data_IF_696001494684
#
_entry.id   IF_696001494684
#
_cell.length_a   1.000
_cell.length_b   1.000
_cell.length_c   1.000
_cell.angle_alpha   90.00
_cell.angle_beta   90.00
_cell.angle_gamma   90.00
#
_symmetry.space_group_name_H-M   'P 1'
#
loop_
_entity.id
_entity.type
_entity.pdbx_description
1 polymer ?
#
# COMPACT_ATOMS: atom_id res chain seq x y z
N UNK A 1 -3.97 4.26 -14.50
CA UNK A 1 -4.25 4.86 -13.45
C UNK A 1 -4.50 6.49 -14.46
N UNK A 2 -5.67 7.08 -14.34
CA UNK A 2 -6.07 8.37 -14.90
C UNK A 2 -5.86 9.41 -14.23
N UNK A 3 -5.78 10.32 -14.33
CA UNK A 3 -5.38 11.46 -14.18
C UNK A 3 -5.98 12.01 -12.25
N UNK A 4 -7.55 11.71 -12.59
CA UNK A 4 -8.28 11.60 -11.26
C UNK A 4 -7.59 10.49 -10.44
N UNK A 5 -7.29 9.18 -10.69
CA UNK A 5 -7.15 8.15 -9.40
C UNK A 5 -5.41 8.35 -9.28
N UNK A 6 -4.46 9.32 -9.75
CA UNK A 6 -3.27 9.53 -9.39
C UNK A 6 -3.65 10.53 -8.38
N UNK A 7 -4.43 11.77 -8.58
CA UNK A 7 -4.62 12.53 -7.76
C UNK A 7 -5.30 12.01 -6.55
N UNK A 8 -6.60 11.18 -6.34
CA UNK A 8 -6.54 10.45 -5.66
C UNK A 8 -5.66 9.92 -4.50
N UNK A 9 -5.23 8.89 -5.50
CA UNK A 9 -3.87 8.05 -4.53
C UNK A 9 -2.94 9.01 -3.94
N UNK A 10 -2.80 10.00 -4.45
CA UNK A 10 -1.74 11.20 -3.72
C UNK A 10 -2.65 11.99 -2.35
N UNK A 11 -3.46 12.13 -2.53
CA UNK A 11 -4.12 12.87 -1.33
C UNK A 11 -4.60 11.77 -0.36
N UNK A 12 -4.81 10.27 -0.86
CA UNK A 12 -4.90 8.88 0.63
C UNK A 12 -2.97 9.42 0.97
N UNK A 13 -2.33 8.75 -0.02
CA UNK A 13 -0.93 9.15 0.85
C UNK A 13 -0.92 10.21 1.90
N UNK A 14 -1.12 11.22 1.65
CA UNK A 14 -0.85 12.66 2.14
C UNK A 14 -1.47 12.39 3.49
N UNK A 15 -2.86 12.34 3.67
CA UNK A 15 -3.68 11.56 4.87
C UNK A 15 -3.14 10.91 5.40
N UNK A 16 -2.64 9.69 5.20
CA UNK A 16 -1.71 8.70 5.64
C UNK A 16 -0.82 8.96 6.32
N UNK A 17 0.47 9.88 5.62
CA UNK A 17 1.58 10.46 6.26
C UNK A 17 1.78 11.81 7.32
N UNK A 18 0.51 12.26 7.37
CA UNK A 18 -0.41 13.42 8.02
C UNK A 18 -0.81 12.73 9.09
N UNK A 19 -1.01 11.12 9.31
CA UNK A 19 -1.66 10.81 10.30
C UNK A 19 -3.14 10.88 10.71
N UNK A 20 -3.78 11.56 9.55
CA UNK A 20 -5.15 11.74 9.59
C UNK A 20 -5.86 10.57 9.31
N UNK A 21 -5.67 9.31 10.23
CA UNK A 21 -6.63 8.42 9.69
C UNK A 21 -8.08 8.07 9.76
N UNK A 22 -8.67 9.06 10.10
CA UNK A 22 -10.04 9.17 10.17
C UNK A 22 -11.09 9.51 8.76
N UNK A 23 -10.11 10.47 8.34
CA UNK A 23 -9.99 11.07 6.93
C UNK A 23 -10.20 10.29 5.97
N UNK A 24 -8.71 9.81 5.77
CA UNK A 24 -8.38 8.49 5.30
C UNK A 24 -9.36 7.48 4.81
N UNK A 25 -10.30 7.15 6.35
CA UNK A 25 -11.16 5.78 6.23
C UNK A 25 -12.21 6.05 5.45
N UNK A 26 -12.85 8.01 5.76
CA UNK A 26 -13.73 8.48 5.17
C UNK A 26 -13.86 8.31 3.74
N UNK A 27 -12.78 8.89 3.51
CA UNK A 27 -12.41 8.96 1.96
C UNK A 27 -12.16 7.35 1.08
N UNK A 28 -12.02 6.53 1.75
CA UNK A 28 -11.80 4.98 1.31
C UNK A 28 -13.32 4.50 1.18
N UNK A 29 -14.29 4.91 2.37
CA UNK A 29 -15.27 4.39 1.93
C UNK A 29 -16.16 5.04 1.06
N UNK A 30 -16.27 5.96 0.73
CA UNK A 30 -17.01 7.10 -0.80
C UNK A 30 -16.17 6.26 -1.91
N UNK A 31 -14.78 6.41 -2.16
CA UNK A 31 -14.19 5.56 -3.41
C UNK A 31 -14.92 4.76 -3.48
N UNK A 32 -15.50 4.93 -5.05
CA UNK A 32 -15.26 3.20 -5.58
C UNK A 32 -14.65 1.74 -5.07
N UNK A 33 -15.21 0.62 -5.42
CA UNK A 33 -14.08 -0.39 -4.87
C UNK A 33 -13.12 -0.76 -6.25
N UNK A 34 -13.53 -0.46 -7.06
CA UNK A 34 -12.65 -1.17 -8.43
C UNK A 34 -11.78 0.41 -8.70
N UNK A 35 -11.81 1.21 -8.11
CA UNK A 35 -10.86 2.28 -7.70
C UNK A 35 -10.15 2.31 -6.69
N UNK A 36 -10.36 1.76 -5.75
CA UNK A 36 -9.61 1.57 -4.20
C UNK A 36 -8.87 0.09 -4.94
N UNK A 37 -9.07 -1.24 -5.49
CA UNK A 37 -8.45 -1.92 -6.31
C UNK A 37 -7.03 -1.40 -6.87
N UNK A 38 -7.85 -0.62 -7.86
CA UNK A 38 -6.57 0.02 -9.11
C UNK A 38 -5.59 0.28 -8.12
N UNK A 39 -5.51 1.29 -7.16
CA UNK A 39 -5.08 2.34 -6.38
C UNK A 39 -3.79 1.18 -5.71
N UNK A 40 -4.63 0.06 -4.55
CA UNK A 40 -3.95 -0.83 -4.06
C UNK A 40 -3.49 -1.99 -4.96
N UNK A 41 -3.55 -2.25 -6.06
CA UNK A 41 -2.90 -2.70 -6.78
C UNK A 41 -1.25 -2.14 -6.94
N UNK A 42 -1.93 -1.14 -8.14
CA UNK A 42 -0.60 -0.24 -8.81
C UNK A 42 0.33 0.13 -7.86
N UNK A 43 0.10 0.61 -6.32
CA UNK A 43 1.34 1.04 -5.51
C UNK A 43 1.94 -0.49 -4.52
N UNK A 44 1.20 -1.55 -4.64
CA UNK A 44 1.63 -2.90 -4.66
C UNK A 44 2.84 -3.16 -5.82
N UNK A 45 2.26 -3.32 -6.31
CA UNK A 45 3.16 -3.10 -7.62
C UNK A 45 4.68 -2.62 -7.69
N UNK A 46 4.53 -1.40 -7.31
CA UNK A 46 5.61 -0.89 -7.17
C UNK A 46 6.43 -1.25 -6.08
N UNK A 47 5.90 -2.01 -5.03
CA UNK A 47 6.57 -1.94 -4.15
C UNK A 47 6.97 -3.13 -4.61
N UNK A 48 6.62 -4.61 -4.73
CA UNK A 48 6.88 -5.64 -5.49
C UNK A 48 7.83 -5.61 -6.55
N UNK A 49 8.42 -4.70 -7.36
CA UNK A 49 9.26 -4.71 -8.35
C UNK A 49 10.17 -4.20 -7.71
N UNK A 50 10.48 -3.32 -6.42
CA UNK A 50 11.97 -3.16 -5.66
C UNK A 50 12.07 -4.08 -5.12
N UNK A 51 10.82 -5.04 -4.31
CA UNK A 51 11.38 -6.30 -3.31
C UNK A 51 12.16 -7.23 -4.75
N UNK A 52 11.52 -8.21 -5.91
CA UNK A 52 11.70 -8.87 -6.53
C UNK A 52 13.64 -8.46 -7.07
N UNK A 53 13.36 -7.00 -7.19
CA UNK A 53 14.75 -6.77 -7.86
C UNK A 53 15.80 -6.28 -6.33
N UNK A 54 15.72 -6.59 -5.09
CA UNK A 54 16.15 -6.98 -3.95
C UNK A 54 16.83 -5.59 -3.61
N UNK A 55 16.09 -4.57 -4.39
CA UNK A 55 16.46 -3.35 -3.65
C UNK A 55 15.79 -2.79 -2.48
N UNK A 56 16.37 -3.52 -1.37
CA UNK A 56 15.55 -3.34 0.26
C UNK A 56 15.69 -1.68 0.42
N UNK A 57 17.33 -1.03 0.44
CA UNK A 57 17.23 -0.12 0.56
C UNK A 57 16.40 1.10 0.33
N UNK A 58 15.60 1.07 -1.12
CA UNK A 58 14.72 2.17 -1.40
C UNK A 58 13.21 1.77 -0.79
N UNK A 59 12.93 0.50 -0.20
CA UNK A 59 12.20 0.08 0.47
C UNK A 59 11.86 0.55 1.73
N UNK A 60 13.22 0.65 2.39
CA UNK A 60 13.33 1.26 3.53
C UNK A 60 13.81 3.05 3.66
N UNK A 61 14.50 3.38 2.62
CA UNK A 61 14.59 4.84 2.59
C UNK A 61 12.97 5.23 2.71
N UNK A 62 11.85 4.64 1.75
CA UNK A 62 10.46 5.13 1.61
C UNK A 62 9.19 4.38 2.47
N UNK A 63 10.03 4.32 3.39
CA UNK A 63 9.37 3.32 4.78
C UNK A 63 7.69 3.60 4.97
N UNK A 64 7.40 5.22 4.66
CA UNK A 64 6.08 5.95 4.72
C UNK A 64 5.37 4.93 3.56
N UNK A 65 5.57 5.07 2.21
CA UNK A 65 5.19 4.29 1.35
C UNK A 65 4.94 3.28 1.31
N UNK A 66 6.14 2.69 1.85
CA UNK A 66 5.91 1.10 1.82
C UNK A 66 4.86 0.78 2.90
N UNK A 67 4.54 1.32 4.01
CA UNK A 67 4.01 1.20 4.76
C UNK A 67 2.19 1.88 4.45
N UNK A 68 2.32 2.38 3.95
CA UNK A 68 0.83 2.95 3.25
C UNK A 68 0.67 1.91 2.02
N UNK A 69 1.25 1.28 1.55
CA UNK A 69 0.71 0.44 0.63
C UNK A 69 0.32 -1.12 1.51
N UNK A 70 1.16 -1.18 2.40
CA UNK A 70 0.69 -2.03 3.80
C UNK A 70 -0.56 -2.17 3.78
N UNK A 71 -1.19 -0.73 4.25
CA UNK A 71 -2.51 -0.28 5.03
C UNK A 71 -3.36 -0.92 3.60
N UNK A 72 -3.11 -0.20 2.57
CA UNK A 72 -3.90 -0.36 1.54
C UNK A 72 -4.48 -1.81 1.53
N UNK A 73 -3.44 -2.64 1.28
CA UNK A 73 -3.92 -3.92 1.14
C UNK A 73 -4.08 -4.29 2.14
N UNK A 74 -4.34 -4.14 3.26
CA UNK A 74 -5.07 -4.90 4.29
C UNK A 74 -6.72 -4.33 4.31
N UNK A 75 -6.64 -2.78 4.25
CA UNK A 75 -7.78 -2.40 3.99
C UNK A 75 -8.81 -3.06 2.46
N UNK A 76 -8.18 -3.36 1.72
CA UNK A 76 -8.76 -4.08 0.46
C UNK A 76 -8.91 -5.11 0.65
N UNK A 77 -8.43 -5.76 1.75
CA UNK A 77 -8.93 -7.59 2.21
C UNK A 77 -9.99 -7.67 2.83
N UNK A 78 -9.75 -6.54 4.25
CA UNK A 78 -10.74 -6.27 5.18
C UNK A 78 -12.28 -5.94 4.24
N UNK A 79 -11.88 -5.17 2.97
CA UNK A 79 -13.34 -4.75 2.68
C UNK A 79 -13.79 -5.91 1.16
N UNK A 80 -13.16 -7.11 1.43
CA UNK A 80 -13.19 -8.72 0.59
C UNK A 80 -12.76 -7.92 -1.28
N UNK A 81 -12.34 -7.12 -1.69
CA UNK A 81 -11.87 -6.54 -2.51
C UNK A 81 -10.86 -7.44 -3.59
N UNK A 82 -9.80 -7.83 -2.54
CA UNK A 82 -9.06 -8.83 -2.97
C UNK A 82 -9.08 -10.28 -2.94
N UNK A 83 -8.70 -11.35 -2.93
CA UNK A 83 -8.39 -12.41 -2.87
C UNK A 83 -7.98 -12.63 -1.82
N UNK A 84 -8.15 -13.72 -0.93
CA UNK A 84 -7.32 -14.02 0.49
C UNK A 84 -5.99 -14.88 0.04
N UNK A 85 -5.87 -15.24 -1.29
CA UNK A 85 -4.35 -16.24 -1.95
C UNK A 85 -3.65 -14.24 -2.00
N UNK A 86 -4.63 -13.43 -3.03
CA UNK A 86 -3.29 -12.29 -3.03
C UNK A 86 -2.95 -11.93 -2.36
N UNK A 87 -3.89 -11.50 -0.83
CA UNK A 87 -3.63 -10.66 0.23
C UNK A 87 -2.42 -12.19 1.26
N UNK A 88 -2.26 -12.96 1.08
CA UNK A 88 -1.24 -13.69 1.63
C UNK A 88 -0.41 -13.35 1.20
N UNK A 89 -0.13 -13.45 -0.07
CA UNK A 89 1.01 -12.79 -1.40
C UNK A 89 1.74 -11.91 -0.93
N UNK A 90 0.53 -10.84 -0.73
CA UNK A 90 1.31 -9.34 -0.23
C UNK A 90 1.59 -9.29 0.78
N UNK A 91 1.27 -10.08 2.20
CA UNK A 91 1.88 -9.90 3.42
C UNK A 91 3.08 -10.48 3.63
N UNK A 92 3.51 -11.35 2.96
CA UNK A 92 4.67 -12.27 2.85
C UNK A 92 5.69 -11.31 2.42
N UNK A 93 5.55 -10.22 1.22
CA UNK A 93 6.22 -9.69 1.09
C UNK A 93 6.61 -8.53 1.69
N UNK A 94 5.61 -8.26 2.40
CA UNK A 94 5.59 -6.80 3.47
C UNK A 94 6.42 -7.41 4.76
N UNK A 95 6.35 -8.83 5.02
CA UNK A 95 6.93 -9.43 6.27
C UNK A 95 8.47 -9.56 6.10
N UNK A 96 8.61 -9.34 4.76
CA UNK A 96 9.85 -10.05 4.21
C UNK A 96 10.72 -8.60 4.51
N UNK A 97 10.53 -7.72 3.89
CA UNK A 97 10.83 -6.06 3.89
C UNK A 97 10.48 -5.45 5.38
N UNK A 98 10.00 -5.64 6.28
CA UNK A 98 10.14 -5.72 8.27
C UNK A 98 11.12 -6.20 8.58
N UNK A 99 11.82 -7.79 8.35
CA UNK A 99 12.46 -8.49 8.72
C UNK A 99 14.04 -8.02 8.41
N UNK A 100 13.88 -7.46 6.86
CA UNK A 100 15.32 -7.31 6.37
C UNK A 100 15.59 -5.41 6.99
N UNK A 101 14.30 -4.73 7.43
CA UNK A 101 14.96 -3.62 8.05
C UNK A 101 15.33 -3.96 9.91
N UNK A 102 15.09 -4.61 10.66
CA UNK A 102 15.35 -5.59 11.70
C UNK A 102 16.70 -6.06 11.99
N UNK A 103 16.54 -6.64 10.84
CA UNK A 103 18.46 -6.86 10.75
C UNK A 103 19.72 -5.85 10.22
N UNK A 104 19.36 -4.70 10.17
CA UNK A 104 19.78 -3.31 9.21
C UNK A 104 20.26 -2.55 10.32
N UNK A 105 19.38 -2.93 11.48
CA UNK A 105 19.27 -1.99 12.63
C UNK A 105 20.64 -2.38 13.66
#
# INVERSE_FOLDING_TARGET
MTEEINNLNTDLKELFVENKLEELLETLEQTADNTVIEITIYNYEIIKKYFDTGNFAVLIQHIKFTAFTCFLCEYAAKRQLISNEDFENQTLIFNEIYNKMHQSS
#
